data_IF_611959995930
#
_entry.id   IF_611959995930
#
_cell.length_a   1.000
_cell.length_b   1.000
_cell.length_c   1.000
_cell.angle_alpha   90.00
_cell.angle_beta   90.00
_cell.angle_gamma   90.00
#
_symmetry.space_group_name_H-M   'P 1'
#
loop_
_entity.id
_entity.type
_entity.pdbx_description
1 polymer ?
#
# COMPACT_ATOMS: atom_id res chain seq x y z
N UNK A 1 17.48 42.16 11.65
CA UNK A 1 18.45 41.37 11.36
C UNK A 1 17.95 40.62 11.92
N UNK A 2 17.36 39.36 11.85
CA UNK A 2 16.99 38.05 12.79
C UNK A 2 18.78 37.84 12.88
N UNK A 3 19.27 37.31 14.29
CA UNK A 3 20.16 36.51 14.40
C UNK A 3 19.58 35.02 15.20
N UNK A 4 20.19 34.43 14.73
CA UNK A 4 20.01 32.66 14.79
C UNK A 4 19.28 31.86 14.57
N UNK A 5 19.84 31.29 12.91
CA UNK A 5 19.57 29.97 13.00
C UNK A 5 20.98 29.98 13.11
N UNK A 6 21.20 29.50 14.08
CA UNK A 6 22.57 28.37 14.54
C UNK A 6 21.98 26.86 13.62
N UNK A 7 22.55 27.64 12.07
CA UNK A 7 22.51 26.17 11.24
C UNK A 7 22.94 25.01 11.47
N UNK A 8 22.02 23.96 11.99
CA UNK A 8 22.02 22.30 12.35
C UNK A 8 23.20 22.00 11.34
N UNK A 9 24.02 22.79 9.76
CA UNK A 9 24.63 22.67 9.20
C UNK A 9 26.14 22.87 9.70
N UNK A 10 26.36 23.54 10.51
CA UNK A 10 27.48 24.30 10.87
C UNK A 10 28.43 23.06 11.82
N UNK A 11 27.47 22.38 12.59
CA UNK A 11 28.06 21.18 13.41
C UNK A 11 27.50 19.80 12.78
N UNK A 12 26.71 19.91 12.45
CA UNK A 12 26.12 18.03 11.59
C UNK A 12 26.23 18.26 9.88
N UNK A 13 27.61 18.68 9.86
CA UNK A 13 28.07 19.23 8.17
C UNK A 13 27.82 17.82 7.69
N UNK A 14 27.76 16.62 7.60
CA UNK A 14 27.62 15.10 6.37
C UNK A 14 26.13 14.72 6.61
N UNK A 15 25.21 15.21 7.78
CA UNK A 15 24.08 15.09 7.66
C UNK A 15 23.31 16.12 7.02
N UNK A 16 23.62 17.18 7.02
CA UNK A 16 23.21 18.20 6.17
C UNK A 16 23.55 18.34 4.72
N UNK A 17 24.77 17.65 4.39
CA UNK A 17 25.13 17.63 3.02
C UNK A 17 24.27 16.44 2.21
N UNK A 18 23.78 15.07 3.16
CA UNK A 18 23.04 14.79 2.56
C UNK A 18 21.28 15.03 2.63
N UNK A 19 21.62 16.06 3.57
CA UNK A 19 19.60 16.03 3.97
C UNK A 19 19.24 17.15 2.51
N UNK A 20 20.37 18.04 1.66
CA UNK A 20 20.83 19.54 0.91
C UNK A 20 19.94 18.84 -0.36
N UNK A 21 20.48 17.60 -0.68
CA UNK A 21 19.93 16.72 -2.03
C UNK A 21 18.87 16.04 -2.25
N UNK A 22 18.06 15.68 -0.86
CA UNK A 22 16.88 15.18 -0.53
C UNK A 22 15.67 15.64 -1.12
N UNK A 23 14.54 14.76 -1.30
CA UNK A 23 13.51 15.29 -2.06
C UNK A 23 12.72 15.76 -0.99
N UNK A 24 12.86 15.96 0.24
CA UNK A 24 12.47 16.43 1.94
C UNK A 24 12.76 18.18 1.27
N UNK A 25 14.18 18.58 1.63
CA UNK A 25 14.64 19.34 1.26
C UNK A 25 13.93 19.89 0.04
N UNK A 26 13.93 19.22 -0.85
CA UNK A 26 13.29 20.07 -2.30
C UNK A 26 11.57 19.85 -2.49
N UNK A 27 10.64 19.59 -0.85
CA UNK A 27 9.66 19.44 -1.52
C UNK A 27 8.53 20.86 -1.93
N UNK A 28 9.03 22.40 -1.33
CA UNK A 28 8.98 23.23 -1.61
C UNK A 28 9.03 23.95 -3.01
N UNK A 29 10.24 23.56 -3.36
CA UNK A 29 10.85 24.02 -4.56
C UNK A 29 10.66 23.49 -6.06
N UNK A 30 10.26 22.15 -5.74
CA UNK A 30 9.73 21.05 -6.66
C UNK A 30 9.13 22.19 -8.07
N UNK A 31 9.19 21.89 -9.21
CA UNK A 31 8.73 22.54 -10.20
C UNK A 31 7.53 21.73 -10.08
N UNK A 32 7.21 20.98 -10.41
CA UNK A 32 5.59 20.57 -10.10
C UNK A 32 4.94 20.55 -9.16
N UNK A 33 5.34 20.74 -8.10
CA UNK A 33 4.41 21.18 -6.92
C UNK A 33 3.75 22.41 -7.47
N UNK A 34 5.36 23.30 -8.09
CA UNK A 34 4.94 24.87 -8.09
C UNK A 34 3.78 25.24 -9.32
N UNK A 35 4.42 24.26 -10.09
CA UNK A 35 3.53 24.59 -11.02
C UNK A 35 2.06 24.45 -10.53
N UNK A 36 1.30 23.11 -10.06
CA UNK A 36 0.10 22.80 -9.17
C UNK A 36 -0.31 23.68 -8.42
N UNK A 37 0.34 24.15 -7.36
CA UNK A 37 0.38 24.46 -6.46
C UNK A 37 -0.24 26.56 -6.80
N UNK A 38 0.23 27.05 -7.73
CA UNK A 38 0.32 28.35 -8.60
C UNK A 38 -1.11 27.82 -9.25
N UNK A 39 -1.35 26.87 -9.89
CA UNK A 39 -2.80 26.59 -11.07
C UNK A 39 -3.96 26.42 -10.09
N UNK A 40 -3.52 26.02 -8.89
CA UNK A 40 -5.00 25.94 -7.65
C UNK A 40 -4.57 27.15 -7.08
N UNK A 41 -4.27 28.26 -7.42
CA UNK A 41 -4.37 29.52 -6.82
C UNK A 41 -3.43 29.40 -5.27
N UNK A 42 -2.64 29.14 -5.15
CA UNK A 42 -1.52 28.76 -3.86
C UNK A 42 -2.94 28.44 -2.80
N UNK A 43 -3.20 27.20 -2.14
CA UNK A 43 -3.71 27.18 -0.83
C UNK A 43 -2.96 26.98 -0.27
N UNK A 44 -3.20 26.73 1.26
CA UNK A 44 -2.45 26.86 2.22
C UNK A 44 -2.66 25.61 2.57
N UNK A 45 -3.40 24.48 2.54
CA UNK A 45 -3.09 22.85 3.08
C UNK A 45 -2.02 22.41 2.17
N UNK A 46 -1.53 23.10 1.59
CA UNK A 46 -0.38 22.50 0.55
C UNK A 46 0.81 22.54 1.58
N UNK A 47 0.84 23.89 2.03
CA UNK A 47 2.05 24.45 2.71
C UNK A 47 2.22 23.04 4.24
N UNK A 48 1.03 22.72 4.41
CA UNK A 48 1.38 21.67 5.93
C UNK A 48 2.44 20.97 5.80
N UNK A 49 2.94 20.14 4.44
CA UNK A 49 3.62 19.15 4.25
C UNK A 49 4.82 19.70 3.55
N UNK A 50 4.59 20.63 2.97
CA UNK A 50 5.86 21.39 1.72
C UNK A 50 6.86 22.64 2.20
N UNK A 51 6.39 23.04 3.59
CA UNK A 51 7.12 23.73 4.37
C UNK A 51 7.63 22.94 6.02
N UNK A 52 8.27 23.99 6.36
CA UNK A 52 8.40 23.56 7.85
C UNK A 52 7.78 24.52 8.91
N UNK A 53 7.13 23.67 10.01
CA UNK A 53 6.10 24.51 10.93
C UNK A 53 5.17 25.51 10.09
N UNK A 54 4.19 25.04 9.26
CA UNK A 54 3.27 25.81 9.03
C UNK A 54 2.08 25.90 10.02
N UNK A 55 1.43 27.01 10.10
CA UNK A 55 0.21 27.41 10.92
C UNK A 55 -0.34 27.80 10.18
N UNK A 56 -1.72 27.04 9.84
CA UNK A 56 -3.11 26.96 9.24
C UNK A 56 -3.78 28.56 9.75
N UNK A 57 -3.40 28.43 10.96
CA UNK A 57 -4.04 30.03 11.85
C UNK A 57 -3.56 31.59 10.83
N UNK A 58 -2.51 31.57 10.81
CA UNK A 58 -1.87 32.60 10.43
C UNK A 58 -1.13 32.86 9.04
N UNK A 59 -1.13 31.13 8.75
CA UNK A 59 -0.71 30.84 7.52
C UNK A 59 1.18 31.35 6.94
N UNK A 60 1.66 31.11 8.41
CA UNK A 60 3.09 31.27 8.32
C UNK A 60 3.24 30.07 8.42
N UNK A 61 5.30 30.22 8.07
CA UNK A 61 5.73 29.30 8.19
C UNK A 61 7.12 29.71 8.77
N UNK A 62 8.40 28.98 8.90
CA UNK A 62 9.64 28.99 9.18
C UNK A 62 10.45 28.94 8.07
N UNK A 63 10.75 27.85 7.59
CA UNK A 63 11.52 27.26 6.34
C UNK A 63 10.29 27.06 5.04
N UNK A 64 10.93 27.48 3.72
CA UNK A 64 10.39 27.11 2.52
C UNK A 64 11.29 24.97 2.55
N UNK A 65 9.94 24.68 2.94
CA UNK A 65 10.63 22.72 2.09
C UNK A 65 10.67 21.75 3.83
N UNK A 66 10.78 20.83 3.91
CA UNK A 66 11.11 20.37 5.00
C UNK A 66 12.32 20.36 5.60
N UNK A 67 12.52 21.06 6.48
CA UNK A 67 13.73 21.31 7.41
C UNK A 67 14.29 20.07 8.65
N UNK A 68 15.47 20.66 9.14
CA UNK A 68 15.65 20.06 10.34
C UNK A 68 14.56 20.05 11.71
N UNK A 69 14.11 21.15 11.77
CA UNK A 69 12.63 21.31 12.51
C UNK A 69 11.83 20.63 12.61
N UNK A 70 11.49 20.49 11.11
CA UNK A 70 10.07 19.30 11.12
C UNK A 70 10.59 18.07 11.68
N UNK A 71 11.45 17.42 11.72
CA UNK A 71 11.75 16.12 12.73
C UNK A 71 12.23 16.32 14.27
N UNK A 72 13.26 17.17 14.17
CA UNK A 72 13.56 17.65 15.40
C UNK A 72 13.54 18.87 16.18
N UNK A 73 12.33 19.36 15.77
CA UNK A 73 11.51 20.34 16.98
C UNK A 73 12.82 21.66 16.59
N UNK A 74 12.54 22.69 17.83
CA UNK A 74 13.11 24.34 17.62
C UNK A 74 14.52 23.25 18.28
N UNK A 75 15.71 23.61 18.04
CA UNK A 75 16.95 23.73 18.63
C UNK A 75 16.93 23.76 20.14
N UNK A 76 17.18 23.00 20.70
CA UNK A 76 17.14 23.44 22.60
C UNK A 76 18.75 24.18 22.99
N UNK A 77 18.71 25.17 23.94
CA UNK A 77 19.69 25.95 24.22
C UNK A 77 20.87 25.34 25.01
N UNK A 78 20.55 23.85 25.45
CA UNK A 78 21.75 22.76 26.40
C UNK A 78 22.23 22.09 25.31
N UNK A 79 22.06 21.65 23.80
CA UNK A 79 22.00 21.11 22.50
C UNK A 79 23.48 21.72 22.22
N UNK A 80 25.01 21.48 22.71
CA UNK A 80 25.14 19.88 23.04
C UNK A 80 25.31 19.83 24.83
N UNK A 81 25.44 19.01 25.30
CA UNK A 81 25.23 17.75 25.15
C UNK A 81 24.22 16.86 25.21
N UNK A 82 22.81 17.78 25.64
CA UNK A 82 21.61 17.46 25.53
C UNK A 82 21.56 16.78 23.67
N UNK A 83 20.44 15.99 23.39
CA UNK A 83 20.59 15.10 22.04
C UNK A 83 18.62 15.87 21.65
N UNK A 84 18.68 16.43 20.57
CA UNK A 84 17.45 16.66 19.58
C UNK A 84 16.24 15.61 19.79
N UNK A 85 15.44 16.19 20.50
CA UNK A 85 14.58 15.56 20.18
C UNK A 85 14.31 15.33 18.62
N UNK A 86 13.62 14.05 18.26
CA UNK A 86 12.98 13.38 17.27
C UNK A 86 11.64 12.87 17.33
N UNK A 87 10.86 13.33 16.07
CA UNK A 87 8.99 13.23 16.04
C UNK A 87 9.24 12.25 14.31
N UNK A 88 9.11 11.31 14.61
CA UNK A 88 9.53 10.24 13.60
C UNK A 88 9.13 8.92 13.42
N UNK A 89 7.84 8.92 14.65
CA UNK A 89 6.85 7.36 14.61
C UNK A 89 5.97 7.21 13.00
N UNK A 90 5.68 6.79 12.66
CA UNK A 90 5.04 5.86 11.34
C UNK A 90 4.31 7.28 10.96
N UNK A 91 3.06 6.78 12.22
CA UNK A 91 1.72 8.39 12.39
C UNK A 91 2.29 9.73 12.23
N UNK A 92 3.42 10.09 12.70
CA UNK A 92 3.84 11.26 12.42
C UNK A 92 4.57 11.45 10.87
N UNK A 93 5.02 10.35 10.49
CA UNK A 93 5.61 10.30 8.96
C UNK A 93 4.33 10.47 7.51
N UNK A 94 3.15 10.13 8.36
CA UNK A 94 1.47 9.75 7.88
C UNK A 94 0.85 11.26 7.77
N UNK A 95 1.23 12.10 8.89
CA UNK A 95 0.82 13.61 8.46
C UNK A 95 0.81 14.63 6.81
N UNK A 96 2.12 13.81 6.97
CA UNK A 96 1.77 14.13 5.02
C UNK A 96 2.35 13.20 4.15
N UNK A 97 2.71 11.79 4.70
CA UNK A 97 2.73 10.80 3.26
C UNK A 97 1.27 10.25 3.77
N UNK A 98 0.13 10.61 3.44
CA UNK A 98 -1.37 10.32 3.98
C UNK A 98 -1.44 9.22 3.12
N UNK A 99 -0.99 8.92 1.59
CA UNK A 99 -1.36 7.75 1.32
C UNK A 99 -0.51 6.22 1.75
N UNK A 100 0.50 6.45 2.53
CA UNK A 100 1.60 5.57 2.22
C UNK A 100 1.19 5.02 3.85
N UNK A 101 1.11 5.95 4.80
CA UNK A 101 0.77 5.83 6.08
C UNK A 101 -0.56 4.70 5.52
N UNK A 102 -1.62 5.07 4.85
CA UNK A 102 -3.03 3.88 4.60
C UNK A 102 -2.66 2.75 4.01
N UNK A 103 -1.51 2.67 3.53
CA UNK A 103 -1.32 1.66 2.77
C UNK A 103 -0.58 0.59 4.40
N UNK A 104 0.09 1.21 4.75
CA UNK A 104 0.61 0.55 5.29
C UNK A 104 0.48 0.45 6.51
N UNK A 105 -0.46 0.71 7.05
CA UNK A 105 -1.71 0.13 8.06
C UNK A 105 -2.33 -1.07 7.55
N UNK A 106 -2.09 -1.27 6.62
CA UNK A 106 -2.46 -2.61 5.85
C UNK A 106 -2.11 -3.58 5.69
N UNK A 107 -0.57 -3.38 5.99
CA UNK A 107 0.34 -4.52 5.76
C UNK A 107 0.50 -5.51 7.44
N UNK A 108 1.54 -6.08 7.29
CA UNK A 108 1.12 -6.92 7.93
C UNK A 108 2.47 -6.34 9.11
N UNK A 109 3.25 -5.84 7.84
CA UNK A 109 4.35 -5.05 8.76
C UNK A 109 4.10 -3.85 10.57
N UNK A 110 2.90 -3.24 10.19
CA UNK A 110 2.25 -2.25 10.55
C UNK A 110 2.27 -2.75 12.29
N UNK A 111 1.24 -4.32 12.37
CA UNK A 111 0.91 -4.79 13.75
C UNK A 111 2.32 -5.39 14.23
N UNK A 112 3.30 -5.26 13.58
CA UNK A 112 4.78 -5.98 13.85
C UNK A 112 5.35 -5.23 14.62
N UNK A 113 5.28 -3.65 14.73
CA UNK A 113 5.57 -2.51 15.27
C UNK A 113 7.07 -2.74 14.43
N UNK A 114 7.21 -2.46 13.14
CA UNK A 114 7.99 -1.99 12.06
C UNK A 114 7.76 -0.70 11.59
N UNK A 115 8.17 0.33 11.37
CA UNK A 115 8.64 1.86 11.81
C UNK A 115 9.21 1.91 10.07
N UNK A 116 8.92 3.57 9.58
CA UNK A 116 9.43 3.86 7.81
C UNK A 116 10.77 3.43 7.85
N UNK A 117 11.50 4.26 9.33
CA UNK A 117 12.87 4.43 9.51
C UNK A 117 13.62 3.08 9.46
N UNK A 118 12.78 1.85 9.72
CA UNK A 118 13.49 0.58 9.47
C UNK A 118 13.91 -0.21 8.10
N UNK A 119 13.11 0.72 7.21
CA UNK A 119 13.47 0.78 5.90
C UNK A 119 14.36 1.35 4.96
N UNK A 120 14.01 2.94 5.50
CA UNK A 120 14.12 4.27 5.11
C UNK A 120 15.15 4.91 6.12
N UNK A 121 16.81 5.66 5.50
CA UNK A 121 17.34 6.76 5.94
C UNK A 121 16.69 7.97 5.91
N UNK A 122 15.91 8.43 6.84
CA UNK A 122 15.31 9.71 7.03
C UNK A 122 16.12 10.93 6.69
N UNK A 123 17.36 11.03 6.71
CA UNK A 123 18.63 11.85 6.14
C UNK A 123 18.36 11.88 5.30
N UNK A 124 18.87 10.57 4.28
CA UNK A 124 19.66 10.84 2.43
C UNK A 124 17.85 10.48 1.79
N UNK A 125 16.83 10.15 2.75
CA UNK A 125 15.87 9.60 1.99
C UNK A 125 15.79 8.41 1.50
N UNK A 126 16.83 7.65 0.99
CA UNK A 126 17.42 6.64 0.58
C UNK A 126 16.71 5.24 1.36
N UNK A 127 17.26 4.18 0.81
CA UNK A 127 16.83 3.08 1.37
C UNK A 127 17.92 2.90 2.54
N UNK A 128 18.20 1.85 3.64
CA UNK A 128 18.96 1.07 4.48
C UNK A 128 19.85 0.59 4.06
N UNK A 129 19.65 -0.44 2.48
CA UNK A 129 20.47 -0.99 2.42
C UNK A 129 20.45 -0.42 0.42
N UNK A 130 21.22 -0.66 -0.16
CA UNK A 130 21.91 -0.24 -1.64
C UNK A 130 20.66 -1.28 -2.37
N UNK A 131 20.91 -2.90 -1.86
CA UNK A 131 19.95 -3.73 -2.71
C UNK A 131 18.61 -3.67 -1.84
N UNK A 132 17.31 -4.20 -2.88
CA UNK A 132 16.50 -3.95 -1.93
C UNK A 132 16.21 -5.47 -1.34
N UNK A 133 16.05 -6.48 -1.64
CA UNK A 133 16.40 -8.13 -1.48
C UNK A 133 17.11 -7.70 -0.21
N UNK A 134 18.42 -7.27 0.07
CA UNK A 134 19.26 -7.53 1.33
C UNK A 134 17.83 -6.71 3.05
N UNK A 135 17.49 -5.61 2.18
CA UNK A 135 16.72 -5.42 3.17
C UNK A 135 15.75 -6.05 3.45
N UNK A 136 15.20 -7.01 2.93
CA UNK A 136 13.92 -7.68 3.40
C UNK A 136 14.52 -9.29 4.48
N UNK A 137 15.56 -9.10 4.11
CA UNK A 137 16.59 -10.48 3.62
C UNK A 137 16.94 -10.16 5.83
N UNK A 138 17.02 -9.59 5.68
CA UNK A 138 17.51 -8.67 7.36
C UNK A 138 16.83 -9.30 8.20
N UNK A 139 15.50 -9.25 8.12
CA UNK A 139 14.17 -9.74 8.95
C UNK A 139 13.82 -11.10 8.34
N UNK A 140 13.78 -11.71 7.15
CA UNK A 140 13.31 -13.00 6.85
C UNK A 140 13.93 -13.85 6.25
N UNK A 141 15.19 -13.55 6.57
CA UNK A 141 16.08 -14.68 6.16
C UNK A 141 15.76 -16.13 6.70
N UNK A 142 15.44 -16.66 7.58
CA UNK A 142 14.74 -17.71 8.01
C UNK A 142 14.02 -18.49 7.35
N UNK A 143 12.66 -17.83 6.40
CA UNK A 143 11.41 -17.99 6.07
C UNK A 143 11.71 -17.95 4.57
N UNK A 144 12.74 -17.71 4.09
CA UNK A 144 13.51 -17.99 2.53
C UNK A 144 13.55 -18.81 1.83
N UNK A 145 14.43 -19.85 2.51
CA UNK A 145 14.62 -21.14 2.21
C UNK A 145 14.66 -21.97 1.09
N UNK A 146 14.14 -22.21 -0.09
CA UNK A 146 14.73 -22.48 -1.27
C UNK A 146 14.34 -21.75 -2.16
N UNK A 147 13.31 -20.53 -1.69
CA UNK A 147 13.30 -19.34 -2.83
C UNK A 147 14.44 -18.53 -3.20
N UNK A 148 15.33 -18.68 -2.45
CA UNK A 148 16.46 -17.79 -2.75
C UNK A 148 16.90 -18.56 -4.12
N UNK A 149 16.66 -19.86 -4.01
CA UNK A 149 17.20 -20.42 -5.91
C UNK A 149 15.94 -20.37 -7.16
N UNK A 150 14.52 -19.34 -6.98
CA UNK A 150 13.62 -19.40 -7.72
C UNK A 150 14.21 -18.91 -8.90
N UNK A 151 13.20 -19.10 -9.86
CA UNK A 151 13.47 -18.23 -11.85
C UNK A 151 13.14 -17.09 -11.08
N UNK A 152 12.36 -15.91 -10.84
CA UNK A 152 12.29 -14.82 -10.66
C UNK A 152 13.56 -14.51 -10.15
N UNK A 153 14.24 -14.69 -8.61
CA UNK A 153 15.27 -14.66 -8.16
C UNK A 153 16.62 -14.59 -9.30
N UNK A 154 16.65 -15.61 -9.63
CA UNK A 154 17.74 -15.94 -10.67
C UNK A 154 17.57 -15.10 -11.90
N UNK A 155 16.73 -14.23 -12.42
CA UNK A 155 16.18 -13.20 -13.36
C UNK A 155 16.22 -11.96 -12.63
N UNK A 156 16.66 -11.60 -11.61
CA UNK A 156 17.01 -10.44 -10.89
C UNK A 156 15.61 -9.63 -10.92
N UNK A 157 14.81 -10.76 -10.17
CA UNK A 157 13.67 -9.91 -10.02
C UNK A 157 13.31 -9.94 -9.24
N UNK A 158 13.65 -9.33 -8.07
CA UNK A 158 13.82 -8.90 -6.06
C UNK A 158 12.37 -8.89 -5.61
N UNK A 159 12.36 -8.73 -4.25
CA UNK A 159 11.46 -9.04 -3.32
C UNK A 159 10.20 -7.91 -3.86
N UNK A 160 10.64 -6.56 -4.31
CA UNK A 160 10.03 -5.18 -4.13
C UNK A 160 9.14 -5.26 -5.63
N UNK A 161 9.75 -5.79 -6.61
CA UNK A 161 9.27 -6.19 -7.61
C UNK A 161 7.56 -7.32 -8.09
N UNK A 162 7.58 -7.56 -6.93
CA UNK A 162 6.04 -8.24 -6.55
C UNK A 162 5.68 -7.61 -5.75
N UNK A 163 5.64 -7.55 -4.07
CA UNK A 163 5.60 -7.33 -2.95
C UNK A 163 5.38 -5.91 -2.98
N UNK A 164 5.91 -4.66 -3.36
CA UNK A 164 5.91 -3.14 -3.43
C UNK A 164 6.05 -2.69 -4.67
N UNK A 165 5.53 -3.74 -5.79
CA UNK A 165 5.43 -3.12 -7.01
C UNK A 165 4.57 -1.94 -7.15
N UNK A 166 4.36 -1.11 -8.28
CA UNK A 166 3.52 0.40 -7.86
C UNK A 166 2.89 0.29 -9.55
N UNK A 167 1.92 -0.52 -9.43
CA UNK A 167 1.34 0.09 -11.11
C UNK A 167 0.20 1.41 -11.09
N UNK A 168 1.29 2.56 -11.51
CA UNK A 168 0.30 3.75 -11.78
C UNK A 168 -1.30 3.46 -12.17
N UNK A 169 -2.14 3.98 -11.85
CA UNK A 169 -3.31 4.38 -12.59
C UNK A 169 -3.22 4.67 -14.11
N UNK A 170 -3.92 4.72 -15.15
CA UNK A 170 -3.97 5.89 -16.22
C UNK A 170 -5.51 5.68 -16.92
N UNK A 171 -5.35 6.68 -16.53
CA UNK A 171 -5.46 8.03 -16.51
C UNK A 171 -4.76 8.65 -14.92
N UNK A 172 -3.59 9.05 -14.79
CA UNK A 172 -3.53 9.68 -13.39
C UNK A 172 -4.74 10.30 -12.51
N UNK A 173 -5.32 9.81 -11.35
CA UNK A 173 -6.69 10.45 -10.88
C UNK A 173 -6.37 12.20 -10.75
N UNK A 174 -7.56 12.97 -10.90
CA UNK A 174 -7.20 14.37 -10.97
C UNK A 174 -6.65 14.44 -9.23
N UNK A 175 -7.03 13.84 -8.37
CA UNK A 175 -6.42 14.61 -7.18
C UNK A 175 -4.66 13.92 -6.76
N UNK A 176 -4.04 13.50 -7.57
CA UNK A 176 -2.87 13.13 -7.21
C UNK A 176 -2.81 12.10 -6.96
N UNK A 177 -3.79 11.09 -5.84
CA UNK A 177 -3.67 10.31 -5.20
C UNK A 177 -3.41 8.93 -6.05
N UNK A 178 -2.07 8.58 -5.76
CA UNK A 178 -1.71 7.39 -6.54
C UNK A 178 -0.93 6.31 -5.60
N UNK A 179 -1.14 4.87 -5.91
CA UNK A 179 -0.35 3.68 -5.09
C UNK A 179 0.76 3.90 -4.73
N UNK A 180 1.86 3.50 -3.44
CA UNK A 180 2.78 4.01 -3.36
C UNK A 180 3.47 2.23 -2.89
N UNK A 181 2.99 1.16 -3.23
CA UNK A 181 3.34 -0.10 -2.94
C UNK A 181 3.66 -0.61 -1.10
N UNK A 182 2.72 0.25 -0.56
CA UNK A 182 3.31 0.05 0.93
C UNK A 182 2.35 -0.86 1.71
N UNK A 183 1.22 -1.48 1.20
CA UNK A 183 0.68 -2.57 1.42
C UNK A 183 1.37 -4.06 1.32
N UNK A 184 2.20 -4.08 0.49
CA UNK A 184 3.48 -5.27 0.56
C UNK A 184 2.33 -6.74 -0.26
N UNK A 185 1.20 -6.01 -0.82
CA UNK A 185 0.09 -7.28 -1.47
C UNK A 185 0.59 -7.34 -2.82
N UNK A 186 0.60 -8.56 -3.26
CA UNK A 186 0.82 -9.24 -4.29
C UNK A 186 -0.53 -9.19 -4.98
N UNK A 187 -1.05 -9.15 -6.54
CA UNK A 187 -2.40 -9.14 -6.69
C UNK A 187 -2.42 -9.52 -8.23
N UNK A 188 -3.22 -10.43 -8.75
CA UNK A 188 -3.21 -10.84 -9.78
C UNK A 188 -2.04 -9.90 -11.16
N UNK A 189 -2.81 -8.34 -11.29
CA UNK A 189 -2.21 -7.88 -11.51
C UNK A 189 -0.87 -7.25 -11.67
N UNK A 190 0.25 -7.28 -10.30
CA UNK A 190 1.86 -7.73 -10.16
C UNK A 190 1.79 -8.88 -11.32
N UNK A 191 1.88 -9.78 -11.31
CA UNK A 191 1.86 -10.78 -12.18
C UNK A 191 1.66 -10.48 -13.87
N UNK A 192 0.61 -9.81 -14.22
CA UNK A 192 0.09 -9.75 -15.74
C UNK A 192 1.02 -8.05 -16.04
N UNK A 193 1.87 -7.52 -15.05
CA UNK A 193 2.94 -6.42 -15.41
C UNK A 193 3.71 -6.86 -16.12
N UNK A 194 4.00 -8.61 -15.78
CA UNK A 194 5.25 -9.16 -17.17
C UNK A 194 4.53 -10.24 -17.44
N UNK A 195 3.89 -10.74 -17.14
CA UNK A 195 3.09 -12.00 -18.09
C UNK A 195 1.74 -11.40 -18.51
N UNK A 196 1.64 -10.66 -19.55
CA UNK A 196 0.31 -9.89 -20.07
C UNK A 196 0.22 -11.15 -20.59
N UNK A 197 0.58 -12.00 -21.67
CA UNK A 197 0.23 -12.78 -22.59
C UNK A 197 -0.39 -14.32 -21.78
N UNK A 198 0.13 -14.30 -20.43
CA UNK A 198 0.46 -15.85 -20.19
C UNK A 198 -0.72 -16.37 -19.23
N UNK A 199 -1.13 -15.54 -18.51
CA UNK A 199 -2.36 -15.32 -17.62
C UNK A 199 -3.19 -15.36 -18.58
N UNK A 200 -3.52 -14.95 -19.51
CA UNK A 200 -4.99 -15.27 -19.93
C UNK A 200 -4.94 -16.18 -21.21
N UNK A 201 -3.97 -16.71 -21.52
CA UNK A 201 -3.93 -17.83 -22.63
C UNK A 201 -4.35 -19.15 -21.53
N UNK A 202 -4.48 -19.16 -20.31
CA UNK A 202 -4.77 -20.61 -20.09
C UNK A 202 -3.58 -20.99 -20.14
N UNK A 203 -2.53 -21.03 -19.98
CA UNK A 203 -1.19 -21.80 -19.90
C UNK A 203 -0.85 -22.08 -18.74
N UNK A 204 -0.67 -23.66 -17.96
CA UNK A 204 -0.06 -24.18 -17.11
C UNK A 204 0.55 -23.12 -16.72
N UNK A 205 1.29 -22.77 -15.25
CA UNK A 205 2.88 -22.31 -15.16
C UNK A 205 3.27 -23.90 -15.15
N UNK A 206 4.76 -23.94 -15.40
CA UNK A 206 5.82 -25.32 -14.86
C UNK A 206 5.46 -25.53 -13.39
N UNK A 207 4.71 -26.75 -13.06
CA UNK A 207 4.55 -27.07 -11.56
C UNK A 207 2.61 -26.71 -10.90
N UNK A 208 2.45 -26.31 -11.43
CA UNK A 208 0.94 -25.98 -11.35
C UNK A 208 -0.30 -26.33 -12.56
N UNK A 209 -0.21 -27.29 -12.93
CA UNK A 209 -1.27 -28.25 -13.90
C UNK A 209 -2.14 -28.82 -14.00
N UNK A 210 -2.23 -28.41 -12.48
CA UNK A 210 -3.66 -29.24 -11.38
C UNK A 210 -4.98 -27.90 -11.90
N UNK A 211 -4.48 -26.75 -11.33
CA UNK A 211 -5.57 -25.46 -11.66
C UNK A 211 -5.86 -25.07 -12.76
N UNK A 212 -5.30 -25.30 -14.23
CA UNK A 212 -5.82 -25.19 -15.06
C UNK A 212 -7.17 -25.78 -15.84
N UNK A 213 -7.52 -27.19 -15.61
CA UNK A 213 -8.65 -27.98 -15.98
C UNK A 213 -9.98 -26.86 -15.58
N UNK A 214 -9.67 -26.39 -14.19
CA UNK A 214 -10.85 -25.78 -13.78
C UNK A 214 -11.56 -24.21 -13.99
N UNK A 215 -10.33 -23.65 -15.15
CA UNK A 215 -10.61 -22.49 -15.24
C UNK A 215 -11.27 -22.21 -16.72
N UNK A 216 -11.32 -23.14 -17.59
CA UNK A 216 -12.07 -23.12 -18.56
C UNK A 216 -13.22 -23.63 -18.74
N UNK A 217 -14.24 -23.59 -18.18
CA UNK A 217 -15.18 -23.32 -17.50
C UNK A 217 -15.35 -22.23 -17.26
N UNK A 218 -15.46 -21.90 -17.13
CA UNK A 218 -15.18 -20.24 -15.95
C UNK A 218 -15.05 -19.41 -16.98
N UNK A 219 -14.28 -19.49 -17.88
CA UNK A 219 -13.91 -17.96 -18.69
C UNK A 219 -14.81 -18.20 -19.90
N UNK A 220 -15.07 -19.09 -20.22
CA UNK A 220 -16.43 -19.10 -21.32
C UNK A 220 -17.91 -18.76 -20.94
N UNK A 221 -18.02 -18.61 -19.54
CA UNK A 221 -18.99 -18.08 -19.20
C UNK A 221 -18.84 -16.39 -18.79
N UNK A 222 -17.98 -16.36 -18.71
CA UNK A 222 -17.45 -14.15 -18.29
C UNK A 222 -17.74 -14.00 -19.77
N UNK A 223 -17.54 -14.33 -20.79
CA UNK A 223 -17.08 -13.21 -21.97
C UNK A 223 -18.37 -13.57 -22.67
N UNK A 224 -19.49 -14.23 -22.52
CA UNK A 224 -20.79 -14.37 -22.71
C UNK A 224 -21.86 -13.37 -22.35
N UNK A 225 -21.16 -13.03 -20.88
CA UNK A 225 -22.03 -11.98 -20.16
C UNK A 225 -21.95 -10.73 -20.18
N UNK A 226 -20.40 -10.59 -20.88
CA UNK A 226 -19.83 -9.32 -21.39
C UNK A 226 -20.32 -8.50 -22.50
N UNK A 227 -20.83 -9.78 -23.34
CA UNK A 227 -21.17 -8.84 -24.84
C UNK A 227 -22.17 -8.39 -24.81
N UNK A 228 -23.06 -8.94 -23.63
CA UNK A 228 -24.55 -8.33 -23.87
C UNK A 228 -25.35 -7.27 -23.22
N UNK A 229 -23.80 -6.56 -22.55
CA UNK A 229 -23.68 -5.22 -21.60
C UNK A 229 -23.05 -4.13 -22.23
N UNK A 230 -22.70 -4.49 -23.72
CA UNK A 230 -22.61 -3.27 -24.77
C UNK A 230 -23.44 -2.96 -25.17
N UNK A 231 -24.44 -1.83 -25.23
CA UNK A 231 -24.45 -1.21 -26.12
C UNK A 231 -26.05 -0.38 -24.93
N UNK A 232 -25.81 0.98 -25.16
CA UNK A 232 -26.72 2.30 -25.17
C UNK A 232 -27.60 2.22 -23.57
N UNK A 233 -27.29 2.36 -22.22
CA UNK A 233 -27.60 2.79 -21.27
C UNK A 233 -26.84 3.73 -20.40
N UNK A 234 -27.74 4.54 -20.07
CA UNK A 234 -27.19 5.54 -18.91
C UNK A 234 -26.35 5.15 -17.73
N UNK A 235 -25.17 6.08 -17.49
CA UNK A 235 -24.45 5.52 -16.12
C UNK A 235 -25.54 5.05 -14.91
N UNK A 236 -26.79 5.99 -14.91
CA UNK A 236 -27.78 5.54 -13.60
C UNK A 236 -28.65 4.23 -13.65
N UNK A 237 -28.96 4.25 -14.95
CA UNK A 237 -29.70 3.11 -14.98
C UNK A 237 -28.71 1.68 -15.03
N UNK A 238 -27.49 1.51 -15.53
CA UNK A 238 -26.65 0.90 -14.99
C UNK A 238 -26.07 0.39 -13.54
N UNK A 239 -26.10 1.76 -12.55
CA UNK A 239 -26.18 1.83 -11.20
C UNK A 239 -27.16 0.89 -10.56
N UNK A 240 -28.19 1.08 -11.11
CA UNK A 240 -29.69 0.39 -10.15
C UNK A 240 -29.97 -0.62 -10.97
N UNK A 241 -29.35 -1.47 -12.64
CA UNK A 241 -29.46 -2.71 -12.89
C UNK A 241 -28.31 -3.51 -11.83
N UNK A 242 -26.77 -2.92 -11.85
CA UNK A 242 -26.03 -3.53 -11.40
C UNK A 242 -26.22 -4.10 -9.37
N UNK A 243 -27.34 -3.30 -9.00
CA UNK A 243 -27.73 -3.07 -7.64
C UNK A 243 -28.23 -4.02 -7.45
N UNK A 244 -29.69 -4.43 -8.49
CA UNK A 244 -30.66 -4.91 -8.47
C UNK A 244 -29.90 -6.19 -8.64
N UNK A 245 -28.69 -6.45 -9.86
CA UNK A 245 -28.57 -7.97 -10.09
C UNK A 245 -27.33 -8.44 -8.79
N UNK A 246 -26.76 -7.48 -8.01
CA UNK A 246 -26.06 -7.61 -6.85
C UNK A 246 -26.96 -8.10 -5.83
N UNK A 247 -28.39 -7.49 -5.51
CA UNK A 247 -29.39 -8.22 -4.43
C UNK A 247 -29.80 -9.27 -4.88
N UNK A 248 -30.08 -9.41 -6.16
CA UNK A 248 -30.60 -11.00 -6.22
C UNK A 248 -29.57 -12.00 -5.92
N UNK A 249 -28.28 -11.64 -6.53
CA UNK A 249 -27.05 -12.42 -6.21
C UNK A 249 -27.35 -12.89 -5.20
N UNK A 250 -27.31 -12.06 -3.70
CA UNK A 250 -27.15 -12.12 -2.05
C UNK A 250 -28.32 -12.44 -1.59
N UNK A 251 -29.39 -13.02 -2.41
CA UNK A 251 -30.56 -13.65 -2.11
C UNK A 251 -30.49 -15.11 -2.35
N UNK A 252 -30.03 -15.32 -3.92
CA UNK A 252 -30.06 -16.94 -4.11
C UNK A 252 -28.84 -17.75 -3.34
N UNK A 253 -27.74 -16.66 -3.23
CA UNK A 253 -26.67 -17.40 -2.18
C UNK A 253 -27.30 -17.81 -0.82
N UNK A 254 -28.10 -17.04 -0.24
CA UNK A 254 -28.67 -16.91 1.35
C UNK A 254 -29.87 -18.05 1.14
N UNK A 255 -30.56 -18.54 -0.27
CA UNK A 255 -31.34 -19.07 -0.08
C UNK A 255 -30.83 -20.50 -0.29
N UNK A 256 -29.67 -20.84 -1.26
CA UNK A 256 -28.97 -21.85 -1.32
C UNK A 256 -27.93 -22.34 -0.18
N UNK A 257 -27.23 -21.43 0.30
CA UNK A 257 -26.75 -21.86 1.87
C UNK A 257 -27.75 -22.46 2.66
N UNK A 258 -28.53 -21.67 3.49
CA UNK A 258 -29.81 -22.03 3.76
C UNK A 258 -30.38 -23.52 3.81
N UNK A 259 -30.60 -24.17 2.16
CA UNK A 259 -30.73 -24.96 2.02
C UNK A 259 -29.72 -25.93 2.59
N UNK A 260 -28.52 -26.06 1.79
CA UNK A 260 -27.41 -26.78 2.24
C UNK A 260 -27.47 -26.90 3.78
N UNK A 261 -27.64 -26.32 4.41
CA UNK A 261 -27.51 -25.78 6.20
C UNK A 261 -28.63 -26.94 6.79
N UNK A 262 -29.43 -26.45 5.89
CA UNK A 262 -31.11 -27.43 6.29
C UNK A 262 -30.70 -28.77 6.16
N UNK A 263 -30.06 -29.19 4.90
CA UNK A 263 -29.49 -30.64 4.65
C UNK A 263 -28.78 -31.32 5.89
N UNK A 264 -27.88 -30.50 5.80
CA UNK A 264 -26.62 -31.10 6.45
C UNK A 264 -26.79 -30.83 7.84
N UNK A 265 -27.35 -30.38 8.55
CA UNK A 265 -28.24 -30.02 9.93
C UNK A 265 -29.45 -31.48 9.99
N UNK A 266 -29.99 -31.45 9.14
CA UNK A 266 -31.50 -32.33 9.19
C UNK A 266 -30.57 -33.63 9.44
N UNK A 267 -29.31 -33.75 8.35
CA UNK A 267 -28.96 -35.67 8.62
C UNK A 267 -28.24 -35.52 9.51
N UNK A 268 -27.60 -35.03 9.83
CA UNK A 268 -26.72 -34.84 11.52
C UNK A 268 -27.64 -35.07 12.48
N UNK A 269 -28.54 -34.51 12.80
CA UNK A 269 -29.51 -34.30 13.67
C UNK A 269 -30.21 -36.15 13.96
N UNK A 270 -30.42 -36.41 12.35
CA UNK A 270 -30.83 -37.40 11.82
C UNK A 270 -29.81 -38.62 12.65
N UNK A 271 -28.85 -38.75 12.06
CA UNK A 271 -27.44 -39.31 12.41
C UNK A 271 -27.45 -39.65 14.05
N UNK A 272 -27.38 -38.32 14.81
CA UNK A 272 -27.23 -38.34 16.38
C UNK A 272 -28.51 -38.88 16.70
N UNK A 273 -29.54 -39.00 16.51
CA UNK A 273 -30.81 -39.58 16.93
C UNK A 273 -31.24 -40.74 16.71
N UNK A 274 -30.47 -40.97 15.68
CA UNK A 274 -30.21 -42.76 15.22
C UNK A 274 -29.43 -43.28 16.43
N UNK A 275 -28.44 -43.34 16.41
CA UNK A 275 -27.09 -43.76 17.57
C UNK A 275 -27.41 -43.11 18.56
N UNK A 276 -28.13 -42.33 18.98
CA UNK A 276 -28.66 -42.35 20.57
C UNK A 276 -30.02 -43.22 20.72
N UNK A 277 -30.54 -43.98 19.97
CA UNK A 277 -31.69 -44.39 19.75
C UNK A 277 -31.20 -46.19 20.02
N UNK A 278 -29.91 -46.51 19.44
CA UNK A 278 -29.13 -47.67 19.57
C UNK A 278 -28.37 -48.08 20.63
N UNK A 279 -27.94 -47.10 21.83
CA UNK A 279 -27.57 -47.80 23.01
C UNK A 279 -28.66 -48.38 23.56
N UNK A 280 -27.97 -49.73 23.85
CA UNK A 280 -28.77 -51.29 25.06
C UNK A 280 -28.57 -49.83 26.34
N UNK A 281 -30.00 -50.19 27.14
CA UNK A 281 -30.42 -49.63 28.34
C UNK A 281 -29.25 -50.96 29.15
N UNK A 282 -28.14 -50.67 30.23
CA UNK A 282 -27.53 -51.38 31.23
C UNK A 282 -28.50 -52.00 32.00
#
# INVERSE_FOLDING_TARGET
MPEEVTECAECHVDIANHWEDSPHAHAYDDPFFQEQWQALGQPGDCLVCHTTSYEPATGDFVDEGVSCESCHGVAKSNHPPETMPILADAEYCGTCHTTTIKEWNQSDHAPADVGCMDCHDPHSQERLFKVSDDLCINCHQDDMGDYLNDTHVQNNIGCVDCHALVIPPDPIPDDGIVPTGHTFTITPATCVACHTDSLHAGFSLPGFDASAETADETGTLLSQAEEELTDEIPTEQRVEALEAALAGRTLATLFQGGIIGLVLGGTTAWIVARNVRRLPED
#
